data_IF_572103342531
#
_entry.id   IF_572103342531
#
_cell.length_a   1.000
_cell.length_b   1.000
_cell.length_c   1.000
_cell.angle_alpha   90.00
_cell.angle_beta   90.00
_cell.angle_gamma   90.00
#
_symmetry.space_group_name_H-M   'P 1'
#
loop_
_entity.id
_entity.type
_entity.pdbx_description
1 polymer ?
#
# COMPACT_ATOMS: atom_id res chain seq x y z
N UNK A 1 24.94 7.77 -16.07
CA UNK A 1 24.16 8.71 -14.69
C UNK A 1 23.53 7.40 -13.82
N UNK A 2 24.22 7.31 -12.99
CA UNK A 2 23.49 6.11 -11.93
C UNK A 2 22.40 7.16 -11.22
N UNK A 3 21.22 6.84 -11.81
CA UNK A 3 20.37 7.21 -11.12
C UNK A 3 20.35 7.01 -9.40
N UNK A 4 21.06 7.75 -8.73
CA UNK A 4 20.92 7.09 -7.03
C UNK A 4 19.34 7.09 -6.47
N UNK A 5 18.80 6.12 -5.93
CA UNK A 5 17.99 6.24 -5.37
C UNK A 5 17.48 4.43 -4.68
N UNK A 6 16.59 4.56 -3.61
CA UNK A 6 16.64 3.14 -2.94
C UNK A 6 15.18 2.57 -3.19
N UNK A 7 15.48 0.96 -2.79
CA UNK A 7 14.32 0.23 -2.44
C UNK A 7 14.02 0.04 -1.19
N UNK A 8 12.73 0.46 -0.81
CA UNK A 8 12.21 0.18 0.22
C UNK A 8 11.54 -0.88 0.32
N UNK A 9 11.89 -2.25 1.13
CA UNK A 9 11.48 -3.31 1.33
C UNK A 9 10.92 -3.43 3.15
N UNK A 10 9.51 -3.58 2.64
CA UNK A 10 8.74 -4.37 4.54
C UNK A 10 8.24 -5.58 4.26
N UNK A 11 7.80 -5.86 5.31
CA UNK A 11 7.00 -7.19 5.71
C UNK A 11 6.81 -7.65 6.80
N UNK A 12 5.82 -8.33 6.76
CA UNK A 12 4.83 -8.82 8.14
C UNK A 12 3.93 -10.07 7.99
N UNK A 13 4.00 -10.65 9.02
CA UNK A 13 2.77 -11.74 9.09
C UNK A 13 1.28 -11.15 8.52
N UNK A 14 0.55 -11.38 8.32
CA UNK A 14 -0.87 -11.22 8.12
C UNK A 14 -2.06 -12.49 7.74
N UNK A 15 -3.32 -12.05 8.20
CA UNK A 15 -4.04 -13.30 8.51
C UNK A 15 -4.49 -13.47 6.82
N UNK A 16 -4.51 -14.88 6.41
CA UNK A 16 -5.29 -15.34 5.19
C UNK A 16 -6.46 -14.60 4.59
N UNK A 17 -7.31 -14.07 5.72
CA UNK A 17 -8.74 -13.33 5.24
C UNK A 17 -8.17 -11.95 5.07
N UNK A 18 -7.16 -11.35 4.99
CA UNK A 18 -6.74 -10.18 4.64
C UNK A 18 -6.15 -9.77 3.69
N UNK A 19 -6.00 -11.02 2.58
CA UNK A 19 -4.76 -10.69 1.36
C UNK A 19 -6.07 -10.17 0.67
N UNK A 20 -7.23 -10.77 0.30
CA UNK A 20 -7.98 -10.11 -0.62
C UNK A 20 -8.22 -8.40 -0.50
N UNK A 21 -8.25 -7.63 0.39
CA UNK A 21 -8.37 -6.46 1.12
C UNK A 21 -7.55 -5.90 0.62
N UNK A 22 -5.99 -6.16 1.11
CA UNK A 22 -5.05 -5.64 1.26
C UNK A 22 -4.62 -5.59 -0.68
N UNK A 23 -5.02 -6.70 -1.18
CA UNK A 23 -4.40 -6.59 -2.78
C UNK A 23 -5.80 -5.80 -3.29
N UNK A 24 -6.68 -5.53 -3.15
CA UNK A 24 -7.44 -4.96 -3.72
C UNK A 24 -7.35 -3.13 -3.21
N UNK A 25 -6.88 -2.87 -2.69
CA UNK A 25 -6.06 -1.79 -1.62
C UNK A 25 -5.27 -1.32 -2.71
N UNK A 26 -4.42 -2.35 -2.87
CA UNK A 26 -2.72 -1.44 -3.58
C UNK A 26 -3.13 -1.96 -4.87
N UNK A 27 -3.62 -2.82 -5.59
CA UNK A 27 -4.19 -2.59 -6.64
C UNK A 27 -4.63 -1.34 -7.38
N UNK A 28 -5.96 -1.07 -6.42
CA UNK A 28 -6.62 0.31 -6.42
C UNK A 28 -5.42 1.38 -6.57
N UNK A 29 -4.71 2.04 -5.77
CA UNK A 29 -3.73 3.07 -6.02
C UNK A 29 -3.22 2.82 -6.87
N UNK A 30 -2.37 1.74 -7.25
CA UNK A 30 -1.36 1.50 -8.26
C UNK A 30 -1.99 2.00 -10.11
N UNK A 31 -3.25 1.94 -9.68
CA UNK A 31 -3.93 2.01 -11.35
C UNK A 31 -4.78 3.45 -11.02
N UNK A 32 -4.52 4.33 -10.05
CA UNK A 32 -4.92 6.00 -10.02
C UNK A 32 -3.62 6.46 -10.74
N UNK A 33 -4.72 7.50 -11.28
CA UNK A 33 -3.25 8.44 -12.00
C UNK A 33 -2.83 9.47 -10.61
N UNK A 34 -2.35 10.49 -11.14
CA UNK A 34 -1.91 11.43 -10.35
C UNK A 34 -3.17 12.58 -9.48
N UNK A 35 -3.75 12.94 -10.33
CA UNK A 35 -4.63 13.52 -9.94
C UNK A 35 -6.10 12.50 -9.24
N UNK A 36 -6.30 11.46 -9.80
CA UNK A 36 -7.00 10.63 -8.67
C UNK A 36 -6.44 10.18 -7.83
N UNK A 37 -4.86 10.06 -7.45
CA UNK A 37 -4.40 9.54 -6.14
C UNK A 37 -4.40 11.06 -5.42
N UNK A 38 -4.40 12.18 -5.66
CA UNK A 38 -4.83 13.41 -4.70
C UNK A 38 -5.75 13.49 -4.35
N UNK A 39 -7.13 13.55 -5.15
CA UNK A 39 -8.59 13.24 -4.73
C UNK A 39 -8.85 12.19 -3.59
N UNK A 40 -8.70 11.18 -3.97
CA UNK A 40 -8.66 10.33 -2.96
C UNK A 40 -7.69 9.86 -2.02
N UNK A 41 -6.63 10.38 -1.64
CA UNK A 41 -5.74 10.90 -0.15
C UNK A 41 -7.01 11.94 0.27
N UNK A 42 -7.55 13.01 -0.60
CA UNK A 42 -8.33 13.95 0.23
C UNK A 42 -9.25 13.35 0.83
N UNK A 43 -10.27 12.52 0.02
CA UNK A 43 -11.46 11.94 0.64
C UNK A 43 -10.68 10.91 1.76
N UNK A 44 -9.82 10.21 1.62
CA UNK A 44 -9.34 9.14 2.57
C UNK A 44 -9.39 10.13 4.28
N UNK A 45 -8.34 10.81 4.11
CA UNK A 45 -8.69 11.36 5.31
C UNK A 45 -9.53 12.71 6.10
N UNK A 46 -10.63 12.52 5.14
CA UNK A 46 -11.97 13.38 5.78
C UNK A 46 -12.72 12.17 6.46
N UNK A 47 -12.46 10.73 5.10
CA UNK A 47 -13.36 9.54 5.93
C UNK A 47 -12.75 9.42 6.98
N UNK A 48 -11.28 8.69 7.60
CA UNK A 48 -10.60 8.60 8.32
C UNK A 48 -10.88 9.20 9.53
N UNK A 49 -11.01 10.49 9.82
CA UNK A 49 -11.25 11.79 11.00
C UNK A 49 -13.22 10.91 11.58
N UNK A 50 -13.25 10.45 10.68
CA UNK A 50 -15.27 10.02 11.17
C UNK A 50 -14.79 8.34 11.66
N UNK A 51 -14.05 7.86 11.04
CA UNK A 51 -13.64 6.20 12.11
C UNK A 51 -12.71 5.89 12.48
N UNK A 52 -13.35 5.26 13.70
CA UNK A 52 -12.43 4.72 15.18
C UNK A 52 -11.78 3.47 14.16
N UNK A 53 -11.53 2.97 13.27
CA UNK A 53 -10.91 2.14 13.06
C UNK A 53 -9.16 2.20 12.33
N UNK A 54 -8.22 2.47 13.04
CA UNK A 54 -7.39 2.96 12.69
C UNK A 54 -6.29 2.00 11.75
N UNK A 55 -7.25 1.91 10.62
CA UNK A 55 -6.86 0.59 9.59
C UNK A 55 -5.65 1.62 8.81
N UNK A 56 -5.28 0.16 8.28
CA UNK A 56 -3.67 0.30 6.72
C UNK A 56 -4.20 1.52 5.62
N UNK A 57 -5.61 1.59 5.12
CA UNK A 57 -6.08 2.20 3.93
C UNK A 57 -4.93 3.26 3.74
N UNK A 58 -4.85 4.41 4.82
CA UNK A 58 -3.87 5.48 4.48
C UNK A 58 -2.59 5.47 3.84
N UNK A 59 -2.23 3.91 4.37
CA UNK A 59 -0.57 4.25 3.84
C UNK A 59 -0.23 4.00 2.78
N UNK A 60 -0.83 3.02 1.68
CA UNK A 60 -0.54 3.03 0.80
C UNK A 60 -0.65 3.99 -0.34
N UNK A 61 -2.10 5.00 -0.06
CA UNK A 61 -1.77 6.21 -0.69
C UNK A 61 -0.84 7.29 -0.59
N UNK A 62 -0.72 6.98 0.59
CA UNK A 62 0.93 7.96 0.73
C UNK A 62 1.80 7.46 0.24
N UNK A 63 2.14 6.26 0.63
CA UNK A 63 3.24 5.64 -0.40
C UNK A 63 3.68 6.10 -1.72
N UNK A 64 2.49 5.71 -2.72
CA UNK A 64 2.12 6.11 -4.10
C UNK A 64 2.71 7.37 -4.28
N UNK A 65 1.89 8.63 -3.61
CA UNK A 65 1.92 9.73 -3.50
C UNK A 65 3.28 10.49 -3.05
N UNK A 66 4.37 10.10 -2.13
CA UNK A 66 5.73 10.34 -1.91
C UNK A 66 6.21 9.95 -2.86
N UNK A 67 6.38 8.94 -3.39
CA UNK A 67 7.10 7.91 -4.23
C UNK A 67 6.89 8.35 -5.89
N UNK A 68 5.81 8.87 -6.36
CA UNK A 68 4.49 8.68 -7.31
C UNK A 68 5.81 7.34 -7.75
N UNK A 69 5.64 6.19 -7.40
CA UNK A 69 5.64 4.90 -7.86
C UNK A 69 4.97 4.26 -7.82
N UNK A 70 4.37 2.73 -8.76
CA UNK A 70 3.72 1.78 -8.04
C UNK A 70 4.14 0.94 -7.37
N UNK A 71 3.24 0.38 -6.42
CA UNK A 71 3.64 -0.65 -4.97
C UNK A 71 3.96 -1.92 -5.95
N UNK A 72 5.64 -2.57 -5.68
CA UNK A 72 5.51 -4.23 -6.15
C UNK A 72 4.81 -4.80 -4.53
N UNK A 73 3.89 -5.88 -4.52
CA UNK A 73 3.71 -6.60 -3.35
C UNK A 73 3.91 -8.36 -3.81
N UNK A 74 4.06 -8.97 -2.26
CA UNK A 74 4.08 -10.08 -2.86
C UNK A 74 2.94 -10.86 -1.47
N UNK A 75 2.51 -12.32 -1.44
CA UNK A 75 2.74 -13.01 -0.01
C UNK A 75 2.48 -14.42 -0.46
N UNK A 76 3.64 -14.63 0.92
CA UNK A 76 4.14 -16.08 0.84
C UNK A 76 3.38 -16.59 2.07
N UNK A 77 2.85 -17.79 1.59
CA UNK A 77 1.88 -18.77 2.59
C UNK A 77 2.86 -19.17 4.05
N UNK A 78 2.44 -19.00 4.93
CA UNK A 78 3.31 -19.04 6.24
C UNK A 78 2.49 -21.02 6.77
N UNK A 79 1.07 -20.67 6.64
CA UNK A 79 0.68 -21.84 7.16
C UNK A 79 -1.04 -21.59 6.54
N UNK A 80 -2.27 -21.86 7.17
CA UNK A 80 -3.77 -22.17 6.81
C UNK A 80 -4.34 -21.11 7.23
N UNK A 81 -3.44 -20.02 8.08
CA UNK A 81 -4.30 -19.11 8.92
C UNK A 81 -3.79 -17.82 8.50
N UNK A 82 -2.45 -18.08 8.30
CA UNK A 82 -1.53 -16.88 7.71
C UNK A 82 -0.26 -16.57 6.85
N UNK A 83 -0.32 -15.40 6.39
CA UNK A 83 0.69 -15.57 5.23
C UNK A 83 1.87 -14.25 5.26
N UNK A 84 2.81 -14.25 5.04
CA UNK A 84 3.97 -13.47 5.40
C UNK A 84 3.86 -12.11 3.51
N UNK A 85 2.94 -10.92 4.24
CA UNK A 85 3.22 -10.06 3.18
C UNK A 85 4.97 -9.67 2.95
N UNK A 86 4.60 -8.88 2.09
CA UNK A 86 6.34 -8.23 1.36
C UNK A 86 5.70 -7.29 0.78
N UNK A 87 6.17 -5.89 0.81
CA UNK A 87 6.21 -4.91 0.03
C UNK A 87 7.10 -3.96 -0.48
N UNK A 88 7.57 -3.69 -1.98
CA UNK A 88 8.54 -2.95 -2.43
C UNK A 88 8.18 -1.97 -3.00
N UNK A 89 8.82 -0.80 -2.98
CA UNK A 89 8.66 0.39 -3.61
C UNK A 89 10.03 1.39 -3.77
N UNK A 90 10.31 1.93 -4.86
CA UNK A 90 11.40 2.75 -5.31
C UNK A 90 11.46 4.20 -5.06
N UNK A 91 12.31 4.51 -4.57
CA UNK A 91 12.59 6.06 -3.93
C UNK A 91 13.89 7.05 -4.51
N UNK A 92 13.35 8.10 -5.17
CA UNK A 92 14.36 8.98 -5.95
C UNK A 92 15.39 9.90 -4.87
#
# INVERSE_FOLDING_TARGET
>A
KSTDGYFVVTGNPVANSRIGEITEMIETVNDMDKDEIKAYYKKKILESRISEKGGAGLGFIDIVKKTGNKIEFHFRKINDIASFFIMKTYIN
#
